data_IF_036483415072
#
_entry.id   IF_036483415072
#
_cell.length_a   1.000
_cell.length_b   1.000
_cell.length_c   1.000
_cell.angle_alpha   90.00
_cell.angle_beta   90.00
_cell.angle_gamma   90.00
#
_symmetry.space_group_name_H-M   'P 1'
#
loop_
_entity.id
_entity.type
_entity.pdbx_description
1 polymer ?
#
# COMPACT_ATOMS: atom_id res chain seq x y z
N UNK A 1 15.05 -28.52 15.22
CA UNK A 1 13.79 -28.49 13.85
C UNK A 1 14.53 -28.42 12.86
N UNK A 2 13.96 -29.18 11.60
CA UNK A 2 14.62 -29.17 10.74
C UNK A 2 14.14 -28.03 9.91
N UNK A 3 14.48 -26.94 9.40
CA UNK A 3 14.50 -25.75 8.78
C UNK A 3 13.15 -26.26 7.31
N UNK A 4 12.05 -26.56 7.41
CA UNK A 4 11.53 -27.22 6.03
C UNK A 4 12.09 -26.14 5.07
N UNK A 5 12.62 -26.66 4.21
CA UNK A 5 13.54 -25.89 3.06
C UNK A 5 12.65 -25.31 2.27
N UNK A 6 12.69 -23.70 2.04
CA UNK A 6 11.56 -23.14 0.79
C UNK A 6 11.35 -23.63 -0.63
N UNK A 7 10.35 -23.79 -1.06
CA UNK A 7 9.80 -23.91 -2.22
C UNK A 7 11.01 -23.04 -3.41
N UNK A 8 11.55 -23.22 -4.57
CA UNK A 8 12.58 -22.34 -4.93
C UNK A 8 11.19 -21.13 -5.97
N UNK A 9 11.49 -19.92 -5.43
CA UNK A 9 11.14 -18.95 -6.09
C UNK A 9 10.38 -19.30 -8.03
N UNK A 10 11.84 -19.66 -8.42
CA UNK A 10 11.68 -19.59 -9.81
C UNK A 10 11.14 -20.93 -10.49
N UNK A 11 11.01 -21.44 -9.45
CA UNK A 11 9.90 -22.97 -9.93
C UNK A 11 8.78 -22.56 -9.81
N UNK A 12 8.59 -21.39 -9.48
CA UNK A 12 6.80 -21.10 -9.57
C UNK A 12 6.24 -21.37 -10.98
N UNK A 13 5.21 -21.89 -11.38
CA UNK A 13 5.06 -22.42 -12.79
C UNK A 13 3.56 -21.04 -13.01
N UNK A 14 4.22 -20.02 -14.12
CA UNK A 14 2.90 -19.61 -13.93
C UNK A 14 3.17 -17.93 -13.72
N UNK A 15 2.19 -17.14 -13.09
CA UNK A 15 1.68 -16.19 -11.89
C UNK A 15 2.75 -15.11 -12.42
N UNK A 16 2.96 -14.71 -13.64
CA UNK A 16 3.70 -13.06 -13.88
C UNK A 16 3.69 -12.09 -13.39
N UNK A 17 2.32 -11.65 -13.28
CA UNK A 17 1.89 -10.82 -12.60
C UNK A 17 1.96 -10.88 -10.55
N UNK A 18 1.64 -11.59 -10.32
CA UNK A 18 2.05 -11.72 -8.51
C UNK A 18 3.88 -12.03 -8.62
N UNK A 19 4.66 -12.78 -9.45
CA UNK A 19 5.94 -12.59 -9.36
C UNK A 19 6.75 -11.50 -9.40
N UNK A 20 6.30 -10.62 -10.69
CA UNK A 20 6.33 -9.09 -10.53
C UNK A 20 6.62 -8.45 -9.20
N UNK A 21 5.08 -8.27 -9.16
CA UNK A 21 4.67 -7.48 -7.80
C UNK A 21 5.53 -7.70 -6.38
N UNK A 22 5.74 -9.21 -5.79
CA UNK A 22 6.55 -9.67 -5.20
C UNK A 22 8.03 -9.18 -5.15
N UNK A 23 8.96 -9.25 -6.43
CA UNK A 23 9.94 -8.96 -6.73
C UNK A 23 10.26 -6.96 -6.47
N UNK A 24 9.09 -6.32 -6.90
CA UNK A 24 8.92 -4.78 -7.16
C UNK A 24 8.89 -4.67 -5.11
N UNK A 25 7.79 -5.17 -4.60
CA UNK A 25 7.86 -5.02 -2.83
C UNK A 25 8.98 -5.01 -2.53
N UNK A 26 10.51 -6.12 -3.12
CA UNK A 26 11.52 -6.15 -2.49
C UNK A 26 12.22 -5.39 -2.86
N UNK A 27 12.29 -4.63 -3.95
CA UNK A 27 13.15 -3.57 -4.15
C UNK A 27 12.25 -1.94 -3.78
N UNK A 28 11.23 -1.75 -3.55
CA UNK A 28 11.23 -0.83 -3.07
C UNK A 28 9.30 -0.59 -1.94
N UNK A 29 9.75 -0.80 -0.91
CA UNK A 29 8.93 -1.03 0.04
C UNK A 29 7.83 0.25 -0.06
N UNK A 30 8.51 1.23 -0.53
CA UNK A 30 7.39 2.56 -0.48
C UNK A 30 5.86 2.92 -1.56
N UNK A 31 6.54 1.68 -2.13
CA UNK A 31 5.22 0.92 -3.15
C UNK A 31 3.71 0.84 -2.31
N UNK A 32 3.97 0.60 -0.56
CA UNK A 32 2.27 0.51 -0.14
C UNK A 32 1.87 -0.80 0.54
N UNK A 33 3.06 -1.55 -0.10
CA UNK A 33 2.55 -3.09 0.20
C UNK A 33 2.33 -3.43 -1.55
N UNK A 34 1.75 -5.19 -1.54
CA UNK A 34 1.32 -6.20 -2.26
C UNK A 34 0.35 -6.64 -1.54
N UNK A 35 -1.55 -6.91 -2.36
CA UNK A 35 -2.39 -7.92 -2.01
C UNK A 35 -2.03 -8.86 -2.65
N UNK A 36 -2.08 -10.15 -2.49
CA UNK A 36 -2.48 -10.96 -3.90
C UNK A 36 -4.17 -11.58 -3.25
N UNK A 37 -5.22 -11.53 -4.33
CA UNK A 37 -6.15 -11.72 -4.76
C UNK A 37 -6.37 -12.86 -4.87
N UNK A 38 -7.32 -14.25 -4.73
CA UNK A 38 -7.52 -15.09 -5.38
C UNK A 38 -7.72 -16.62 -4.25
N UNK A 39 -8.37 -17.78 -5.31
CA UNK A 39 -8.58 -18.73 -4.68
C UNK A 39 -8.01 -19.29 -3.65
N UNK A 40 -8.61 -20.45 -2.88
CA UNK A 40 -7.13 -21.93 -2.11
C UNK A 40 -6.43 -22.19 -3.30
N UNK A 41 -4.93 -22.91 -2.64
CA UNK A 41 -4.36 -23.63 -3.30
C UNK A 41 -3.85 -22.67 -4.85
N UNK A 42 -3.66 -21.28 -4.94
CA UNK A 42 -3.15 -20.74 -6.71
C UNK A 42 -1.64 -20.72 -6.05
N UNK A 43 -0.96 -21.22 -5.19
CA UNK A 43 0.66 -21.04 -4.52
C UNK A 43 0.53 -19.54 -4.10
N UNK A 44 -0.08 -18.80 -3.14
CA UNK A 44 -0.22 -17.35 -2.83
C UNK A 44 1.33 -17.68 -1.72
N UNK A 45 0.90 -18.21 -0.44
CA UNK A 45 1.54 -18.31 0.78
C UNK A 45 3.19 -19.31 0.14
N UNK A 46 2.92 -20.36 -0.83
CA UNK A 46 4.09 -20.68 -1.29
C UNK A 46 5.32 -19.64 -1.82
N UNK A 47 4.15 -18.67 -2.46
CA UNK A 47 5.04 -18.01 -3.76
C UNK A 47 5.98 -16.58 -2.58
N UNK A 48 5.31 -16.21 -1.46
CA UNK A 48 6.01 -15.41 -0.27
C UNK A 48 6.77 -15.77 0.24
N UNK A 49 6.80 -17.14 0.72
CA UNK A 49 8.05 -17.63 1.48
C UNK A 49 8.83 -18.37 0.82
N UNK A 50 8.50 -18.69 -0.86
CA UNK A 50 9.91 -18.80 -1.62
C UNK A 50 10.61 -17.34 -1.94
N UNK A 51 10.06 -16.23 -1.50
CA UNK A 51 11.18 -14.76 -1.24
C UNK A 51 12.49 -15.01 -0.46
N UNK A 52 12.46 -15.93 0.05
CA UNK A 52 13.65 -16.14 1.18
C UNK A 52 15.03 -16.53 0.70
N UNK A 53 14.57 -16.99 -0.73
CA UNK A 53 15.73 -17.18 -1.88
C UNK A 53 16.26 -15.92 -2.24
N UNK A 54 15.79 -14.54 -2.27
CA UNK A 54 15.70 -14.08 -3.04
C UNK A 54 15.84 -12.29 -2.62
N UNK A 55 16.05 -12.44 -1.11
CA UNK A 55 15.84 -11.31 -0.15
C UNK A 55 17.31 -10.55 0.30
N UNK A 56 17.40 -9.61 -0.30
CA UNK A 56 18.68 -8.30 -0.28
C UNK A 56 18.63 -8.88 1.37
N UNK A 57 20.29 -8.43 1.41
CA UNK A 57 20.54 -8.36 2.82
C UNK A 57 20.82 -6.89 3.78
N UNK A 58 20.07 -7.11 4.15
CA UNK A 58 19.07 -5.60 5.07
C UNK A 58 20.72 -5.07 6.46
N UNK A 59 20.76 -3.97 6.69
CA UNK A 59 21.25 -3.70 8.07
C UNK A 59 19.84 -3.81 9.04
N UNK A 60 20.00 -4.13 10.02
CA UNK A 60 19.65 -4.23 11.50
C UNK A 60 20.24 -3.50 12.69
N UNK A 61 20.13 -3.34 13.53
CA UNK A 61 19.69 -3.01 14.62
C UNK A 61 19.97 -3.95 15.55
N UNK A 62 20.87 -4.64 15.99
CA UNK A 62 20.89 -5.65 17.26
C UNK A 62 21.69 -5.22 18.41
N UNK A 63 21.10 -5.81 19.53
CA UNK A 63 21.77 -5.77 20.43
C UNK A 63 23.27 -7.27 20.54
N UNK A 64 24.10 -6.39 21.02
CA UNK A 64 25.67 -7.62 21.54
C UNK A 64 25.58 -8.47 22.89
N UNK A 65 26.47 -8.90 23.00
CA UNK A 65 26.09 -9.80 23.91
C UNK A 65 26.30 -8.54 25.84
N UNK A 66 26.97 -7.28 25.51
CA UNK A 66 26.75 -5.92 26.60
C UNK A 66 25.39 -5.53 26.49
N UNK A 67 24.24 -5.63 25.19
CA UNK A 67 23.11 -4.86 25.38
C UNK A 67 23.30 -3.53 24.67
N UNK A 68 24.59 -3.53 23.93
CA UNK A 68 24.68 -2.39 22.94
C UNK A 68 24.23 -2.12 21.77
N UNK A 69 23.69 -1.30 21.53
CA UNK A 69 23.01 -1.66 19.55
C UNK A 69 24.00 -1.79 18.69
N UNK A 70 24.13 -2.43 18.23
CA UNK A 70 25.15 -2.95 16.76
C UNK A 70 24.53 -2.84 15.74
N UNK A 71 25.24 -2.42 14.13
CA UNK A 71 24.22 -2.78 13.67
C UNK A 71 24.87 -3.80 12.68
N UNK A 72 24.33 -4.91 12.22
CA UNK A 72 23.87 -5.83 11.92
C UNK A 72 23.46 -5.98 10.22
N UNK A 73 24.51 -6.50 9.38
CA UNK A 73 24.31 -6.92 8.44
C UNK A 73 23.79 -7.90 7.28
N UNK A 74 22.04 -8.74 7.55
CA UNK A 74 22.25 -9.78 7.50
C UNK A 74 21.05 -9.77 6.92
N UNK A 75 20.40 -11.01 5.95
CA UNK A 75 19.73 -11.59 5.05
C UNK A 75 17.96 -11.09 5.70
N UNK A 76 17.27 -10.62 4.87
CA UNK A 76 15.89 -9.74 5.37
C UNK A 76 15.25 -11.15 5.73
N UNK A 77 14.37 -11.38 6.73
CA UNK A 77 13.37 -12.08 6.97
C UNK A 77 12.11 -11.64 6.98
N UNK A 78 11.21 -12.88 6.33
CA UNK A 78 9.93 -13.00 6.68
C UNK A 78 9.29 -13.02 8.00
N UNK A 79 8.50 -12.34 8.53
CA UNK A 79 8.48 -11.75 9.60
C UNK A 79 6.21 -12.00 9.19
N UNK A 80 5.84 -13.39 9.92
CA UNK A 80 4.93 -13.96 9.47
C UNK A 80 3.80 -13.70 10.75
N UNK A 81 2.53 -12.43 10.91
CA UNK A 81 1.64 -12.40 11.26
C UNK A 81 0.40 -13.55 11.58
N UNK A 82 0.29 -14.30 13.09
CA UNK A 82 -0.68 -15.20 12.99
C UNK A 82 -2.30 -14.68 12.96
N UNK A 83 -2.98 -15.29 12.68
CA UNK A 83 -4.26 -15.25 12.56
C UNK A 83 -4.86 -14.73 13.80
N UNK A 84 -4.74 -15.01 14.92
CA UNK A 84 -5.16 -15.10 16.11
C UNK A 84 -3.58 -13.75 17.23
N UNK A 85 -3.19 -12.65 16.33
CA UNK A 85 -2.68 -12.01 16.65
C UNK A 85 -3.43 -11.14 17.48
N UNK A 86 -3.27 -10.42 18.42
CA UNK A 86 -3.80 -9.87 19.40
C UNK A 86 -2.86 -8.23 18.87
N UNK A 87 -3.51 -6.83 18.91
CA UNK A 87 -3.53 -5.62 18.75
C UNK A 87 -2.10 -5.45 19.97
N UNK A 88 -2.30 -6.21 21.06
CA UNK A 88 -0.59 -5.78 21.58
C UNK A 88 0.82 -6.69 21.44
N UNK A 89 0.19 -7.71 20.59
CA UNK A 89 0.85 -8.85 20.17
C UNK A 89 1.64 -7.71 18.60
N UNK A 90 0.91 -7.31 18.35
CA UNK A 90 1.34 -6.57 16.94
C UNK A 90 2.31 -5.40 16.92
N UNK A 91 1.53 -4.16 17.74
CA UNK A 91 2.35 -2.89 17.89
C UNK A 91 2.83 -2.84 19.41
N UNK A 92 3.09 -3.99 20.34
CA UNK A 92 3.48 -3.77 21.55
C UNK A 92 3.03 -3.92 22.96
N UNK A 93 3.05 -4.28 23.52
CA UNK A 93 2.62 -4.48 24.97
C UNK A 93 3.46 -4.88 26.10
N UNK A 94 3.06 -5.03 27.75
CA UNK A 94 3.74 -4.53 28.51
C UNK A 94 3.85 -6.27 28.35
N UNK A 95 5.26 -6.63 28.98
CA UNK A 95 5.78 -7.84 29.35
C UNK A 95 5.66 -8.46 30.81
N UNK A 96 4.44 -8.88 30.44
CA UNK A 96 3.70 -9.73 31.93
C UNK A 96 4.23 -10.12 32.57
N UNK A 97 4.98 -11.25 32.51
CA UNK A 97 6.44 -11.84 32.75
C UNK A 97 6.83 -11.03 33.54
N UNK A 98 7.77 -10.19 33.61
CA UNK A 98 8.28 -9.17 33.92
C UNK A 98 7.80 -8.46 34.93
N UNK A 99 6.47 -7.99 34.53
CA UNK A 99 5.85 -7.10 35.75
C UNK A 99 4.92 -7.88 36.93
N UNK A 100 4.90 -9.28 36.75
CA UNK A 100 4.80 -10.50 37.72
C UNK A 100 5.51 -10.40 38.60
N UNK A 101 7.00 -11.26 38.27
CA UNK A 101 8.23 -11.37 39.19
C UNK A 101 9.17 -10.60 38.85
N UNK A 102 8.82 -9.17 38.76
CA UNK A 102 10.36 -8.06 39.04
C UNK A 102 9.37 -6.98 39.31
N UNK A 103 7.91 -6.85 39.55
CA UNK A 103 7.56 -5.55 40.23
C UNK A 103 7.94 -4.56 38.77
N UNK A 104 8.25 -4.52 37.90
CA UNK A 104 8.53 -3.66 36.94
C UNK A 104 7.82 -3.88 35.42
N UNK A 105 7.36 -2.50 35.00
CA UNK A 105 6.43 -2.75 33.79
C UNK A 105 7.69 -2.26 32.79
N UNK A 106 7.60 -2.98 31.97
CA UNK A 106 8.97 -3.18 30.84
C UNK A 106 7.60 -3.23 29.87
N UNK A 107 8.09 -2.85 28.36
CA UNK A 107 7.47 -2.78 27.18
C UNK A 107 8.18 -3.45 26.50
N UNK A 108 7.40 -4.71 25.72
CA UNK A 108 8.11 -5.56 25.19
C UNK A 108 7.96 -4.67 23.28
N UNK A 109 8.32 -5.23 22.30
CA UNK A 109 8.28 -5.11 20.75
C UNK A 109 7.52 -5.67 19.87
N UNK A 110 6.75 -4.92 19.44
CA UNK A 110 5.36 -6.03 19.10
C UNK A 110 6.19 -6.51 17.59
N UNK A 111 5.28 -6.82 17.20
CA UNK A 111 5.77 -7.86 15.53
C UNK A 111 6.00 -6.79 14.51
N UNK A 112 5.91 -5.47 14.39
CA UNK A 112 5.64 -4.31 14.21
C UNK A 112 7.32 -3.72 14.31
N UNK A 113 7.54 -3.80 15.10
CA UNK A 113 8.94 -3.58 15.51
C UNK A 113 9.83 -4.74 15.17
N UNK A 114 9.60 -5.91 14.95
CA UNK A 114 10.44 -7.22 14.43
C UNK A 114 10.52 -7.28 12.92
N UNK A 115 9.35 -6.43 12.04
CA UNK A 115 9.39 -6.19 10.66
C UNK A 115 10.26 -5.08 10.29
N UNK A 116 10.76 -4.74 11.27
CA UNK A 116 11.68 -2.91 10.85
C UNK A 116 12.96 -3.95 9.46
N UNK A 117 12.72 -3.20 8.50
CA UNK A 117 13.92 -3.86 7.60
C UNK A 117 13.58 -5.33 7.21
N UNK A 118 12.52 -6.08 7.42
CA UNK A 118 11.78 -7.11 6.99
C UNK A 118 10.91 -7.13 5.91
N UNK A 119 10.28 -8.44 5.60
CA UNK A 119 8.89 -8.39 4.97
C UNK A 119 8.48 -8.88 5.87
N UNK A 120 6.84 -8.12 5.86
CA UNK A 120 6.14 -8.64 7.16
C UNK A 120 4.87 -9.20 6.27
N UNK A 121 4.45 -10.63 6.38
CA UNK A 121 3.43 -11.14 5.76
C UNK A 121 2.40 -11.40 6.58
N UNK A 122 1.32 -11.30 5.78
CA UNK A 122 -0.28 -11.74 6.60
C UNK A 122 -0.97 -12.16 5.67
N UNK A 123 -1.23 -13.69 5.98
CA UNK A 123 -1.88 -14.72 4.96
C UNK A 123 -3.21 -14.34 5.79
N UNK A 124 -4.53 -14.40 4.82
CA UNK A 124 -6.08 -14.49 4.79
C UNK A 124 -5.98 -12.72 5.90
N UNK A 125 -5.47 -11.78 5.17
CA UNK A 125 -6.04 -10.50 6.04
C UNK A 125 -7.15 -9.84 6.35
N UNK A 126 -8.26 -10.54 5.31
CA UNK A 126 -9.55 -10.69 5.38
C UNK A 126 -10.49 -11.27 6.96
N UNK A 127 -9.72 -11.70 7.02
CA UNK A 127 -10.03 -12.95 8.58
C UNK A 127 -9.73 -12.29 9.99
N UNK A 128 -8.66 -11.25 9.81
CA UNK A 128 -8.11 -10.14 10.88
C UNK A 128 -8.66 -9.10 11.71
N UNK A 129 -8.87 -8.93 13.16
CA UNK A 129 -9.75 -7.64 13.91
C UNK A 129 -9.07 -6.74 12.78
N UNK A 130 -10.32 -5.74 12.19
CA UNK A 130 -10.16 -4.91 11.73
C UNK A 130 -8.93 -3.64 12.24
N UNK A 131 -9.12 -3.52 13.89
CA UNK A 131 -8.02 -2.48 14.27
C UNK A 131 -6.36 -3.05 14.09
N UNK A 132 -6.53 -4.55 13.82
CA UNK A 132 -4.64 -4.96 13.96
C UNK A 132 -4.49 -4.51 12.28
N UNK A 133 -5.64 -4.74 11.40
CA UNK A 133 -4.86 -4.46 10.24
C UNK A 133 -4.93 -3.11 10.24
N UNK A 134 -6.02 -1.67 10.32
CA UNK A 134 -5.58 -0.47 10.89
C UNK A 134 -3.75 -0.41 11.52
N UNK A 135 -3.86 -1.01 11.93
CA UNK A 135 -2.51 -0.67 13.13
C UNK A 135 -1.34 -0.75 12.20
N UNK A 136 -1.56 -2.08 11.43
CA UNK A 136 -0.52 -2.42 10.13
C UNK A 136 -0.12 -1.40 9.23
N UNK A 137 -1.48 -1.04 9.10
CA UNK A 137 -1.16 -0.44 7.64
C UNK A 137 -0.94 1.02 7.58
N UNK A 138 -0.89 1.80 9.02
CA UNK A 138 -0.78 2.87 9.81
C UNK A 138 0.81 2.92 9.88
N UNK A 139 1.15 2.03 10.46
CA UNK A 139 2.74 1.73 10.59
C UNK A 139 3.66 1.36 9.16
N UNK A 140 3.00 0.86 8.36
CA UNK A 140 3.51 0.62 7.11
C UNK A 140 3.23 2.06 6.41
N UNK A 141 2.17 3.02 6.71
CA UNK A 141 2.37 4.42 5.89
C UNK A 141 3.29 5.46 6.16
N UNK A 142 3.12 5.02 7.71
CA UNK A 142 4.36 5.91 8.68
C UNK A 142 5.95 5.52 8.80
N UNK A 143 5.70 4.66 8.12
CA UNK A 143 7.61 4.22 8.54
C UNK A 143 7.51 3.69 10.24
N UNK A 144 6.36 4.18 10.81
CA UNK A 144 6.78 3.92 12.55
C UNK A 144 5.90 3.27 13.24
N UNK A 145 5.97 3.07 14.48
CA UNK A 145 5.20 2.29 15.34
C UNK A 145 4.73 3.51 16.88
N UNK A 146 3.78 3.64 17.30
CA UNK A 146 3.39 4.80 18.28
C UNK A 146 2.66 3.37 19.51
N UNK A 147 3.27 3.32 20.69
CA UNK A 147 3.42 2.30 21.59
C UNK A 147 2.75 3.50 22.82
N UNK A 148 1.53 3.03 23.52
CA UNK A 148 1.18 4.43 24.75
C UNK A 148 0.55 2.89 25.37
N UNK A 149 0.99 2.83 26.84
CA UNK A 149 0.62 1.76 28.00
C UNK A 149 0.65 1.94 29.36
N UNK A 150 -0.42 3.12 29.68
CA UNK A 150 -0.03 3.89 31.24
C UNK A 150 0.55 5.09 30.76
N UNK A 151 0.96 5.44 31.73
CA UNK A 151 2.13 6.51 31.62
C UNK A 151 3.46 6.23 30.07
N UNK A 152 3.63 5.16 29.98
CA UNK A 152 4.99 4.94 29.18
C UNK A 152 4.37 5.10 27.89
N UNK A 153 4.95 5.51 26.81
CA UNK A 153 5.27 5.51 25.37
C UNK A 153 6.38 5.39 24.99
N UNK A 154 6.23 4.84 23.83
CA UNK A 154 7.82 4.16 23.24
C UNK A 154 7.50 4.33 21.40
N UNK A 155 8.06 4.43 20.42
CA UNK A 155 8.01 4.99 19.15
C UNK A 155 9.16 4.23 18.70
N UNK A 156 8.18 3.63 18.04
CA UNK A 156 9.67 2.08 16.86
C UNK A 156 9.77 2.51 15.70
N UNK A 157 10.61 2.27 15.29
CA UNK A 157 10.95 2.53 13.65
C UNK A 157 9.95 1.12 13.44
N UNK A 158 9.39 1.19 11.54
CA UNK A 158 8.69 0.67 11.32
C UNK A 158 8.53 0.06 9.91
N UNK A 159 9.39 0.48 9.36
CA UNK A 159 9.84 0.58 7.94
C UNK A 159 9.81 -1.01 7.00
N UNK A 160 8.89 -1.55 6.77
CA UNK A 160 8.66 -2.96 5.98
C UNK A 160 8.40 -3.02 4.68
N UNK A 161 8.47 -4.13 3.81
CA UNK A 161 7.38 -4.22 2.74
C UNK A 161 6.62 -5.10 3.02
N UNK A 162 5.33 -4.50 2.99
CA UNK A 162 4.01 -5.39 3.23
C UNK A 162 3.67 -6.43 2.14
N UNK A 163 3.31 -8.07 2.61
CA UNK A 163 2.50 -8.32 1.66
C UNK A 163 0.91 -9.37 2.51
N UNK A 164 -0.01 -9.01 2.02
CA UNK A 164 -1.29 -9.62 2.24
C UNK A 164 -1.41 -10.58 1.57
N UNK A 165 -2.31 -11.89 1.82
CA UNK A 165 -3.23 -12.21 0.93
C UNK A 165 -4.86 -12.50 1.68
N UNK A 166 -5.72 -12.57 0.67
CA UNK A 166 -6.93 -12.80 0.66
C UNK A 166 -7.01 -13.81 -0.26
N UNK A 167 -8.69 -14.75 0.12
CA UNK A 167 -9.75 -15.28 -0.35
C UNK A 167 -10.51 -14.53 -0.48
N UNK A 168 -11.17 -14.01 -1.65
CA UNK A 168 -12.64 -13.09 -1.38
C UNK A 168 -13.82 -14.34 -1.75
N UNK A 169 -13.65 -15.39 -1.33
CA UNK A 169 -14.96 -16.18 -1.28
C UNK A 169 -15.34 -16.12 0.62
N UNK A 170 -14.16 -15.78 1.36
CA UNK A 170 -14.22 -15.52 2.93
C UNK A 170 -14.15 -14.45 2.82
N UNK A 171 -14.62 -13.12 2.33
CA UNK A 171 -15.19 -11.91 2.37
C UNK A 171 -14.08 -11.18 1.64
N UNK A 172 -14.52 -9.81 2.17
CA UNK A 172 -14.21 -8.29 1.27
C UNK A 172 -13.23 -8.06 2.13
N UNK A 173 -12.07 -7.02 2.12
CA UNK A 173 -11.51 -5.89 2.59
C UNK A 173 -12.17 -4.74 2.46
N UNK A 174 -11.99 -4.11 3.37
CA UNK A 174 -13.41 -2.80 3.47
C UNK A 174 -12.59 -2.02 2.04
N UNK A 175 -13.00 -1.06 1.34
CA UNK A 175 -12.28 -0.28 0.90
C UNK A 175 -11.29 0.94 1.13
N UNK A 176 -11.66 1.31 2.30
CA UNK A 176 -9.97 2.33 2.94
C UNK A 176 -8.87 0.99 3.11
N UNK A 177 -9.36 0.19 3.50
CA UNK A 177 -7.99 -0.93 3.71
C UNK A 177 -7.26 -1.36 2.59
N UNK A 178 -8.14 -1.34 1.68
CA UNK A 178 -7.68 -1.76 -0.16
C UNK A 178 -6.97 -0.56 -1.00
N UNK A 179 -7.50 0.07 -0.09
CA UNK A 179 -6.93 1.45 -0.61
C UNK A 179 -5.25 1.95 -0.74
N UNK A 180 -5.43 1.48 0.81
CA UNK A 180 -3.63 1.09 1.43
C UNK A 180 -2.97 0.20 0.62
N UNK A 181 -2.95 -0.72 0.12
CA UNK A 181 -2.02 -1.37 -0.39
C UNK A 181 -1.90 -0.74 -1.96
N UNK A 182 -0.52 -0.37 -2.10
CA UNK A 182 -0.24 -0.27 -3.11
C UNK A 182 -0.60 -0.71 -4.83
N UNK A 183 0.14 -2.38 -4.68
CA UNK A 183 -0.23 -3.41 -6.01
C UNK A 183 -1.60 -4.11 -5.27
N UNK A 184 -2.62 -4.74 -6.44
CA UNK A 184 -3.42 -5.57 -5.89
C UNK A 184 -3.10 -6.66 -7.46
N UNK A 185 -2.96 -7.62 -7.30
CA UNK A 185 -2.59 -8.93 -7.91
C UNK A 185 -3.92 -9.97 -7.74
N UNK A 186 -4.50 -10.09 -8.91
CA UNK A 186 -5.77 -11.37 -9.28
C UNK A 186 -4.24 -12.73 -9.60
N UNK A 187 -4.53 -13.42 -8.76
CA UNK A 187 -3.77 -14.65 -8.36
C UNK A 187 -4.83 -15.93 -8.96
N UNK A 188 -5.41 -15.76 -10.32
CA UNK A 188 -5.80 -16.63 -11.31
C UNK A 188 -5.32 -18.18 -10.98
N UNK A 189 -6.27 -19.44 -11.01
CA UNK A 189 -6.10 -20.53 -10.90
C UNK A 189 -5.55 -20.70 -12.48
N UNK A 190 -4.19 -21.61 -12.69
CA UNK A 190 -3.19 -21.74 -13.90
C UNK A 190 -4.60 -22.05 -14.88
N UNK A 191 -5.07 -21.95 -16.32
CA UNK A 191 -6.01 -21.96 -17.27
C UNK A 191 -5.23 -23.53 -18.08
N UNK A 192 -4.20 -23.52 -18.64
CA UNK A 192 -3.61 -24.21 -19.44
C UNK A 192 -3.04 -25.46 -18.50
N UNK A 193 -3.99 -26.63 -19.11
CA UNK A 193 -3.65 -28.05 -18.56
C UNK A 193 -2.17 -28.56 -18.58
N UNK A 194 -1.45 -28.31 -19.22
CA UNK A 194 0.34 -28.61 -18.98
C UNK A 194 0.88 -27.54 -18.22
N UNK A 195 0.47 -26.36 -17.71
CA UNK A 195 0.99 -25.33 -16.59
C UNK A 195 0.34 -26.15 -14.94
N UNK A 196 -0.90 -26.74 -15.09
CA UNK A 196 -1.27 -27.47 -14.27
C UNK A 196 -0.19 -28.63 -13.90
N UNK A 197 -0.20 -29.50 -14.54
CA UNK A 197 0.41 -30.57 -15.15
C UNK A 197 1.74 -30.44 -14.29
N UNK A 198 2.74 -29.27 -14.84
CA UNK A 198 4.07 -29.17 -14.58
C UNK A 198 4.11 -28.55 -12.61
N UNK A 199 3.20 -27.60 -12.72
CA UNK A 199 3.03 -27.86 -10.90
C UNK A 199 2.64 -28.85 -9.77
N UNK A 200 2.06 -29.98 -10.74
CA UNK A 200 2.10 -31.61 -9.96
C UNK A 200 3.97 -31.93 -9.55
N UNK A 201 4.30 -31.97 -11.41
CA UNK A 201 5.58 -32.72 -11.43
C UNK A 201 6.58 -31.71 -10.58
N UNK A 202 6.82 -30.81 -10.68
CA UNK A 202 7.57 -29.78 -9.78
C UNK A 202 7.46 -30.06 -8.18
N UNK A 203 6.04 -29.98 -8.28
CA UNK A 203 5.42 -30.35 -6.45
C UNK A 203 6.27 -31.60 -6.04
N UNK A 204 6.21 -32.54 -6.60
CA UNK A 204 6.04 -34.15 -6.41
C UNK A 204 7.67 -33.91 -6.73
N UNK A 205 8.74 -33.43 -7.74
CA UNK A 205 10.47 -33.77 -7.26
C UNK A 205 10.84 -33.02 -5.85
N UNK A 206 9.95 -31.62 -5.42
CA UNK A 206 10.71 -31.33 -4.68
C UNK A 206 10.15 -32.11 -3.82
N UNK A 207 9.63 -32.68 -3.19
CA UNK A 207 8.66 -33.79 -2.12
C UNK A 207 9.83 -35.07 -2.17
N UNK A 208 10.31 -35.30 -3.47
CA UNK A 208 11.10 -36.60 -3.89
C UNK A 208 12.46 -36.15 -2.79
N UNK A 209 13.11 -35.37 -3.14
CA UNK A 209 13.99 -34.54 -3.39
C UNK A 209 14.59 -33.12 -3.21
N UNK A 210 13.80 -32.17 -2.03
CA UNK A 210 13.79 -31.02 -1.92
C UNK A 210 15.48 -30.41 -2.02
N UNK A 211 16.97 -31.00 -1.67
CA UNK A 211 17.89 -30.34 -2.22
C UNK A 211 18.35 -30.71 -3.50
N UNK A 212 18.23 -31.30 -3.80
CA UNK A 212 18.97 -31.90 -5.11
C UNK A 212 17.78 -30.66 -6.63
N UNK A 213 16.23 -30.76 -5.99
CA UNK A 213 15.52 -29.87 -6.58
C UNK A 213 16.00 -28.34 -6.73
N UNK A 214 16.35 -27.83 -5.54
CA UNK A 214 16.30 -26.70 -5.08
C UNK A 214 17.87 -26.48 -6.10
N UNK A 215 18.97 -27.50 -5.77
CA UNK A 215 20.09 -27.29 -7.03
C UNK A 215 19.94 -26.76 -8.16
N UNK A 216 18.99 -27.17 -8.76
CA UNK A 216 18.88 -26.84 -10.24
C UNK A 216 18.12 -25.34 -10.22
N UNK A 217 18.19 -25.00 -9.09
CA UNK A 217 17.64 -22.95 -9.49
C UNK A 217 18.83 -22.39 -8.96
N UNK A 218 19.62 -22.74 -7.90
CA UNK A 218 20.84 -21.95 -7.21
C UNK A 218 21.32 -20.86 -7.70
N UNK A 219 21.88 -20.86 -9.08
CA UNK A 219 22.46 -20.20 -9.69
C UNK A 219 21.74 -19.14 -10.16
N UNK A 220 20.72 -19.31 -10.67
CA UNK A 220 19.47 -18.06 -11.12
C UNK A 220 18.71 -17.88 -10.29
N UNK A 221 18.30 -18.32 -9.12
CA UNK A 221 17.90 -17.34 -7.51
C UNK A 221 19.22 -16.66 -7.02
N UNK A 222 20.65 -16.77 -6.93
CA UNK A 222 21.53 -15.95 -6.36
C UNK A 222 21.42 -14.75 -7.71
N UNK A 223 21.75 -15.26 -8.93
CA UNK A 223 21.53 -13.84 -9.80
C UNK A 223 20.41 -13.30 -9.52
N UNK A 224 19.49 -13.39 -9.58
CA UNK A 224 18.23 -12.86 -9.28
C UNK A 224 18.26 -12.05 -7.65
N UNK A 225 18.70 -12.63 -6.32
CA UNK A 225 19.07 -12.06 -5.30
C UNK A 225 20.01 -10.63 -5.70
N UNK A 226 20.80 -11.33 -6.30
CA UNK A 226 21.79 -10.05 -6.85
C UNK A 226 21.48 -8.59 -7.75
N UNK A 227 20.36 -8.97 -8.50
CA UNK A 227 19.78 -7.85 -8.91
C UNK A 227 18.60 -7.50 -8.37
N UNK A 228 18.03 -7.88 -7.31
CA UNK A 228 16.88 -7.00 -6.51
C UNK A 228 18.12 -6.18 -5.29
N UNK A 229 18.64 -6.80 -5.19
CA UNK A 229 20.44 -5.67 -4.77
C UNK A 229 20.47 -4.63 -5.03
N UNK A 230 21.07 -5.08 -6.09
CA UNK A 230 21.31 -3.67 -7.23
C UNK A 230 20.26 -2.79 -7.18
N UNK A 231 19.16 -3.09 -7.75
CA UNK A 231 17.90 -2.57 -8.40
C UNK A 231 17.48 -1.40 -6.53
N UNK A 232 17.72 -1.72 -5.70
CA UNK A 232 17.76 -1.19 -4.64
C UNK A 232 18.72 -0.47 -4.09
N UNK A 233 19.73 -0.28 -4.78
CA UNK A 233 21.04 0.57 -4.46
C UNK A 233 20.51 1.56 -5.37
N UNK A 234 19.98 1.29 -6.84
CA UNK A 234 20.37 2.25 -7.98
C UNK A 234 18.79 2.95 -7.90
N UNK A 235 17.65 2.54 -7.31
CA UNK A 235 16.18 3.31 -6.82
C UNK A 235 16.25 4.49 -7.09
N UNK A 236 17.18 5.17 -5.73
CA UNK A 236 16.90 6.65 -5.52
C UNK A 236 17.73 7.42 -6.84
N UNK A 237 18.20 6.58 -7.67
CA UNK A 237 18.79 7.71 -8.75
C UNK A 237 17.81 7.35 -10.16
N UNK A 238 16.41 6.87 -9.90
CA UNK A 238 15.65 6.38 -10.95
C UNK A 238 14.60 7.46 -10.73
N UNK A 239 15.11 8.49 -12.29
CA UNK A 239 14.22 9.47 -12.12
C UNK A 239 12.46 9.34 -13.28
N UNK A 240 11.59 10.18 -13.02
CA UNK A 240 10.55 9.97 -14.13
C UNK A 240 10.28 10.75 -15.12
N UNK A 241 9.99 10.48 -16.28
CA UNK A 241 9.80 11.59 -17.71
C UNK A 241 8.70 12.43 -17.38
N UNK A 242 8.43 13.53 -17.81
CA UNK A 242 7.43 14.15 -17.60
C UNK A 242 6.39 13.58 -18.66
N UNK A 243 6.49 12.90 -19.44
CA UNK A 243 5.12 12.43 -20.19
C UNK A 243 4.94 11.17 -19.32
N UNK A 244 5.60 10.52 -18.73
CA UNK A 244 4.97 9.43 -17.82
C UNK A 244 4.75 9.79 -16.37
N UNK A 245 5.19 11.03 -16.19
CA UNK A 245 4.16 11.67 -15.27
C UNK A 245 2.80 12.15 -15.84
N UNK A 246 2.68 12.76 -16.50
CA UNK A 246 1.46 13.47 -17.41
C UNK A 246 0.63 12.04 -17.72
N UNK A 247 0.87 11.49 -17.88
CA UNK A 247 0.49 9.72 -18.32
C UNK A 247 -0.28 9.14 -17.52
N UNK A 248 0.27 8.76 -16.13
CA UNK A 248 0.01 8.30 -14.83
C UNK A 248 -1.34 9.26 -14.64
N UNK A 249 -1.10 10.71 -13.76
CA UNK A 249 -2.05 11.54 -13.63
C UNK A 249 -3.28 11.39 -14.73
N UNK A 250 -3.13 11.47 -16.15
CA UNK A 250 -4.33 12.05 -17.03
C UNK A 250 -5.01 10.39 -16.89
N UNK A 251 -4.59 9.21 -16.95
CA UNK A 251 -4.84 8.05 -16.46
C UNK A 251 -6.05 7.62 -15.36
N UNK A 252 -5.20 8.43 -13.78
CA UNK A 252 -5.71 8.06 -12.88
C UNK A 252 -7.36 8.98 -12.50
N UNK A 253 -6.99 10.14 -13.18
CA UNK A 253 -8.30 10.91 -13.97
C UNK A 253 -9.20 10.62 -14.85
N UNK A 254 -8.91 10.02 -15.62
CA UNK A 254 -9.31 9.42 -16.86
C UNK A 254 -10.55 8.14 -16.20
N UNK A 255 -9.98 7.37 -14.82
CA UNK A 255 -10.49 6.28 -14.34
C UNK A 255 -11.29 6.50 -12.70
N UNK A 256 -11.14 8.21 -13.25
CA UNK A 256 -11.79 8.55 -11.62
C UNK A 256 -11.62 8.58 -10.35
N UNK A 257 -10.39 8.26 -10.19
CA UNK A 257 -10.14 7.16 -9.23
C UNK A 257 -9.56 8.55 -8.28
N UNK A 258 -10.40 8.58 -6.93
CA UNK A 258 -9.74 9.74 -5.35
C UNK A 258 -9.20 9.66 -5.28
N UNK A 259 -8.30 8.68 -4.88
CA UNK A 259 -6.82 8.25 -4.15
C UNK A 259 -5.94 8.95 -4.58
N UNK A 260 -5.13 10.25 -4.00
CA UNK A 260 -3.57 10.04 -4.02
C UNK A 260 -2.66 9.00 -3.72
N UNK A 261 -3.29 7.95 -3.36
CA UNK A 261 -2.36 6.98 -2.95
C UNK A 261 -2.51 6.00 -4.50
N UNK A 262 -2.91 6.62 -5.31
CA UNK A 262 -2.65 5.78 -6.53
C UNK A 262 -1.69 6.13 -7.68
N UNK A 263 -1.46 7.70 -7.69
CA UNK A 263 -0.42 8.08 -8.38
C UNK A 263 0.93 7.35 -7.48
N UNK A 264 1.16 7.51 -6.02
CA UNK A 264 2.06 7.49 -5.31
C UNK A 264 2.44 5.59 -5.49
N UNK A 265 1.60 4.91 -5.55
CA UNK A 265 1.91 3.31 -5.53
C UNK A 265 2.20 3.31 -7.28
N UNK A 266 1.95 3.51 -8.12
CA UNK A 266 1.65 3.77 -9.77
C UNK A 266 3.52 3.65 -10.11
N UNK A 267 3.51 5.20 -9.41
CA UNK A 267 5.07 6.12 -10.20
C UNK A 267 6.12 5.27 -8.84
N UNK A 268 5.62 4.64 -7.94
CA UNK A 268 6.93 3.94 -6.96
C UNK A 268 7.37 2.88 -7.61
N UNK A 269 5.95 2.05 -7.94
CA UNK A 269 6.15 0.83 -8.43
C UNK A 269 7.08 0.86 -10.45
N UNK A 270 6.63 1.75 -11.12
CA UNK A 270 7.26 2.28 -11.77
C UNK A 270 8.79 2.29 -11.78
N UNK A 271 8.90 3.16 -10.92
CA UNK A 271 10.66 3.56 -10.52
C UNK A 271 10.66 2.13 -10.03
N UNK A 272 10.60 1.15 -9.48
CA UNK A 272 10.80 -0.07 -8.86
C UNK A 272 11.43 -1.08 -10.14
N UNK A 273 10.57 -0.89 -11.05
CA UNK A 273 10.42 -1.83 -12.75
C UNK A 273 11.84 -1.58 -12.89
N UNK A 274 12.09 0.09 -13.25
CA UNK A 274 13.13 0.47 -13.90
C UNK A 274 14.11 0.23 -13.73
N UNK A 275 14.39 0.37 -12.05
CA UNK A 275 15.44 -0.13 -11.09
C UNK A 275 16.24 -1.18 -11.17
N UNK A 276 14.85 -2.48 -11.37
CA UNK A 276 14.97 -4.25 -11.38
C UNK A 276 15.83 -4.20 -13.20
N UNK A 277 15.19 -3.60 -13.45
CA UNK A 277 15.52 -3.56 -15.40
C UNK A 277 17.08 -2.85 -15.63
N UNK A 278 17.61 -2.25 -14.43
CA UNK A 278 18.91 -1.43 -14.37
C UNK A 278 18.70 -0.69 -15.21
N UNK A 279 17.35 0.22 -15.39
CA UNK A 279 17.40 1.83 -16.25
C UNK A 279 17.38 2.44 -14.99
N UNK A 280 17.92 4.00 -15.72
CA UNK A 280 17.49 5.20 -14.96
C UNK A 280 16.41 6.09 -14.57
N UNK A 281 15.76 5.54 -15.85
CA UNK A 281 14.47 7.08 -16.34
C UNK A 281 13.25 5.62 -16.58
N UNK A 282 12.01 6.37 -15.93
CA UNK A 282 10.66 5.54 -16.23
C UNK A 282 10.03 6.43 -17.54
N UNK A 283 9.79 5.63 -18.16
CA UNK A 283 9.09 6.04 -19.42
C UNK A 283 7.39 5.48 -19.54
N UNK A 284 6.85 6.45 -20.50
CA UNK A 284 5.40 5.59 -20.87
C UNK A 284 5.34 4.14 -20.60
N UNK A 285 5.71 3.35 -21.63
CA UNK A 285 5.91 1.90 -21.23
C UNK A 285 5.77 1.33 -20.18
N UNK A 286 6.59 2.21 -18.94
CA UNK A 286 6.56 1.50 -17.66
C UNK A 286 5.56 1.65 -17.01
N UNK A 287 4.70 2.82 -17.19
CA UNK A 287 3.72 3.48 -16.88
C UNK A 287 2.75 2.30 -16.68
N UNK A 288 2.13 2.36 -18.51
CA UNK A 288 1.56 1.37 -19.16
C UNK A 288 1.47 -0.28 -18.37
N UNK A 289 2.75 -0.71 -18.11
CA UNK A 289 3.02 -2.45 -17.45
C UNK A 289 2.60 -2.22 -16.53
N UNK A 290 2.88 -1.03 -15.49
CA UNK A 290 2.33 -1.35 -14.26
C UNK A 290 1.01 -0.77 -13.77
N UNK A 291 0.39 -0.01 -14.41
CA UNK A 291 -0.56 0.61 -14.23
C UNK A 291 -2.08 -0.47 -13.94
N UNK A 292 -2.27 -1.64 -14.77
CA UNK A 292 -3.04 -2.98 -13.92
C UNK A 292 -3.31 -3.15 -12.84
N UNK A 293 -1.73 -3.24 -11.98
CA UNK A 293 -1.19 -3.62 -10.90
C UNK A 293 -1.52 -2.62 -9.96
N UNK A 294 -0.91 -1.18 -9.86
CA UNK A 294 -1.30 -0.27 -9.38
C UNK A 294 -2.59 0.27 -9.01
N UNK A 295 -3.13 0.02 -10.36
CA UNK A 295 -4.50 1.04 -10.41
C UNK A 295 -6.10 0.07 -10.28
N UNK A 296 -6.07 -1.21 -9.97
CA UNK A 296 -7.09 -2.05 -10.26
C UNK A 296 -7.88 -2.11 -8.89
N UNK A 297 -9.15 -2.17 -8.67
CA UNK A 297 -10.16 -2.01 -8.01
C UNK A 297 -9.95 -0.78 -7.18
N UNK A 298 -9.28 0.64 -7.58
CA UNK A 298 -9.55 1.87 -6.79
C UNK A 298 -10.68 2.78 -7.04
N UNK A 299 -11.84 2.22 -8.12
CA UNK A 299 -12.75 3.32 -8.65
C UNK A 299 -14.03 2.93 -7.78
N UNK A 300 -14.30 3.97 -7.21
CA UNK A 300 -15.58 3.66 -6.42
C UNK A 300 -16.89 4.94 -6.71
N UNK A 301 -17.84 3.66 -7.47
CA UNK A 301 -19.27 4.42 -7.66
C UNK A 301 -20.19 4.99 -6.63
N UNK A 302 -19.71 4.34 -5.76
CA UNK A 302 -20.90 5.22 -4.66
C UNK A 302 -20.29 6.40 -4.40
N UNK A 303 -18.76 6.76 -4.28
CA UNK A 303 -18.16 8.21 -4.25
C UNK A 303 -18.35 8.96 -5.70
N UNK A 304 -18.60 8.34 -7.05
CA UNK A 304 -19.10 8.99 -7.94
C UNK A 304 -20.37 9.55 -7.96
N UNK A 305 -20.90 8.74 -7.52
CA UNK A 305 -23.10 9.11 -6.74
C UNK A 305 -22.68 10.22 -5.92
N UNK A 306 -22.17 10.17 -4.90
CA UNK A 306 -22.37 11.25 -4.22
C UNK A 306 -21.20 12.34 -4.18
N UNK A 307 -20.28 12.60 -5.04
CA UNK A 307 -20.13 13.71 -5.98
C UNK A 307 -21.22 14.54 -6.55
N UNK A 308 -21.79 13.37 -7.33
CA UNK A 308 -22.55 14.23 -8.11
C UNK A 308 -24.06 14.94 -7.71
N UNK A 309 -24.63 14.45 -6.26
CA UNK A 309 -25.88 14.47 -5.82
C UNK A 309 -24.87 15.84 -5.12
N UNK A 310 -23.72 16.02 -4.15
CA UNK A 310 -22.80 16.93 -4.17
C UNK A 310 -23.16 18.15 -4.98
N UNK A 311 -22.36 18.16 -6.20
CA UNK A 311 -22.84 19.25 -6.99
C UNK A 311 -24.57 19.50 -7.34
N UNK A 312 -24.83 18.74 -7.39
CA UNK A 312 -26.65 18.99 -8.00
C UNK A 312 -27.37 20.09 -6.37
N UNK A 313 -27.02 19.55 -5.28
CA UNK A 313 -27.02 20.42 -4.83
C UNK A 313 -26.31 21.91 -4.61
N UNK A 314 -25.22 21.54 -4.27
CA UNK A 314 -24.47 23.36 -4.82
C UNK A 314 -25.08 24.31 -5.83
N UNK A 315 -25.40 23.07 -6.98
CA UNK A 315 -26.33 24.23 -7.96
C UNK A 315 -27.33 24.97 -7.72
N UNK A 316 -28.32 23.78 -6.41
CA UNK A 316 -29.50 24.30 -6.18
C UNK A 316 -29.16 25.55 -5.05
N UNK A 317 -28.22 25.48 -4.07
CA UNK A 317 -28.10 26.19 -3.68
C UNK A 317 -27.66 27.79 -4.05
N UNK A 318 -26.89 27.52 -5.35
CA UNK A 318 -25.92 28.89 -6.07
C UNK A 318 -27.24 29.53 -6.51
N UNK A 319 -28.33 28.48 -6.84
CA UNK A 319 -29.44 29.35 -7.59
C UNK A 319 -30.76 29.77 -6.94
N UNK A 320 -30.79 29.60 -5.66
CA UNK A 320 -31.68 29.65 -4.60
C UNK A 320 -30.84 31.32 -4.01
N UNK A 321 -29.23 31.52 -3.64
CA UNK A 321 -28.66 32.67 -3.41
C UNK A 321 -29.26 33.83 -4.20
N UNK A 322 -28.63 33.40 -5.89
CA UNK A 322 -29.11 34.26 -6.72
C UNK A 322 -29.99 34.82 -6.81
N UNK A 323 -31.30 34.12 -6.47
CA UNK A 323 -32.77 34.59 -6.55
C UNK A 323 -32.77 35.64 -5.54
N UNK A 324 -32.92 35.24 -4.28
CA UNK A 324 -32.65 36.19 -2.91
C UNK A 324 -31.50 37.39 -2.84
N UNK A 325 -30.05 36.99 -3.27
CA UNK A 325 -29.52 38.19 -3.70
C UNK A 325 -29.72 39.07 -5.15
N UNK A 326 -30.90 38.85 -5.75
CA UNK A 326 -31.18 40.26 -6.21
C UNK A 326 -31.59 41.01 -5.69
N UNK A 327 -31.53 42.45 -5.44
CA UNK A 327 -32.47 43.31 -4.46
C UNK A 327 -33.33 43.64 -5.70
N UNK A 328 -34.51 43.53 -4.90
CA UNK A 328 -36.11 43.91 -5.20
C UNK A 328 -36.11 44.94 -6.44
N UNK A 329 -36.05 45.50 -7.48
CA UNK A 329 -35.73 47.03 -8.44
C UNK A 329 -37.05 47.35 -7.53
N UNK A 330 -36.99 48.14 -6.46
CA UNK A 330 -37.86 49.25 -5.92
C UNK A 330 -38.39 50.16 -6.56
N UNK A 331 -39.16 50.00 -8.09
CA UNK A 331 -39.64 50.77 -8.77
C UNK A 331 -40.40 52.23 -7.94
N UNK A 332 -39.47 53.17 -7.14
CA UNK A 332 -39.79 54.47 -6.96
C UNK A 332 -40.07 54.96 -8.10
N UNK A 333 -40.96 55.45 -8.28
CA UNK A 333 -41.58 56.28 -9.55
C UNK A 333 -40.80 57.60 -8.69
N UNK A 334 -40.57 58.74 -9.61
CA UNK A 334 -40.04 59.99 -9.25
C UNK A 334 -41.43 60.65 -9.15
N UNK A 335 -41.80 61.04 -7.84
CA UNK A 335 -42.55 62.14 -7.65
C UNK A 335 -42.67 63.42 -8.26
N UNK A 336 -43.12 64.20 -9.33
CA UNK A 336 -42.98 65.43 -9.88
C UNK A 336 -43.24 66.35 -8.59
N UNK A 337 -42.52 66.94 -8.76
CA UNK A 337 -42.42 68.36 -7.48
C UNK A 337 -43.54 69.28 -8.21
N UNK A 338 -44.96 69.54 -7.92
CA UNK A 338 -45.88 70.62 -8.53
C UNK A 338 -44.89 71.69 -8.24
N UNK A 339 -44.78 72.76 -9.05
CA UNK A 339 -44.04 73.68 -9.19
C UNK A 339 -45.25 75.36 -8.32
N UNK A 340 -45.28 75.46 -7.41
CA UNK A 340 -45.18 76.95 -6.72
C UNK A 340 -45.31 78.09 -7.57
N UNK A 341 -46.63 78.72 -8.51
CA UNK A 341 -46.39 80.09 -8.30
C UNK A 341 -46.27 80.62 -7.57
N UNK A 342 -45.15 81.80 -8.01
CA UNK A 342 -45.07 83.15 -7.32
C UNK A 342 -46.07 83.98 -8.22
N UNK A 343 -47.20 84.50 -7.18
CA UNK A 343 -47.73 85.70 -7.03
C UNK A 343 -47.34 86.60 -6.97
N UNK A 344 -46.79 87.81 -7.72
CA UNK A 344 -46.61 89.30 -7.44
C UNK A 344 -47.45 90.09 -7.04
N UNK A 345 -46.70 90.77 -6.15
CA UNK A 345 -47.28 92.13 -5.98
C UNK A 345 -46.57 93.43 -5.07
N UNK A 346 -46.39 94.60 -5.99
CA UNK A 346 -45.97 95.35 -6.17
C UNK A 346 -46.57 96.35 -5.08
N UNK A 347 -45.32 97.07 -4.59
CA UNK A 347 -45.76 98.52 -4.55
C UNK A 347 -44.74 99.31 -3.84
N UNK A 348 -44.21 99.90 -3.97
CA UNK A 348 -44.00 101.87 -3.00
C UNK A 348 -43.43 101.52 -1.63
N UNK A 349 -42.05 102.69 -1.55
CA UNK A 349 -41.30 103.52 -0.43
C UNK A 349 -40.45 103.56 -1.10
#
# INVERSE_FOLDING_TARGET
MDELLPYPFLALVGQPEMKTALVLALVNPRIGGVLLIGPYGVGKTTAVRALSDIMPNVEREERDDEGKPVLRRGPMRIVELPLNARLEDVVGGINERVALEQQRILLEDGVLAKAHRNLLYIDEINLLDARVVDAILDAAAQGRTFVRRGPMTRLYPSQFALIGSMNPEEGTLRPQILDRFGLRVWVAPLAEPQQRLEVYRRARAFHEDPEAFRERYADELYRLKLEVAAARELLPQVAISAAAEELAISSIQALKIPSHRAEIALLEAARARVAADNRLEVTIEDIVKIAPLALRQRRSLHLEGYAATIAIEDATIAEALAQLGTPAANGRAPRKRAGRAKAGETAKG
#
